data_IF_190406090717
#
_entry.id   IF_190406090717
#
_cell.length_a   1.000
_cell.length_b   1.000
_cell.length_c   1.000
_cell.angle_alpha   90.00
_cell.angle_beta   90.00
_cell.angle_gamma   90.00
#
_symmetry.space_group_name_H-M   'P 1'
#
loop_
_entity.id
_entity.type
_entity.pdbx_description
1 polymer ?
#
# COMPACT_ATOMS: atom_id res chain seq x y z
N UNK A 1 -38.95 -35.71 -36.32
CA UNK A 1 -39.74 -36.46 -35.99
C UNK A 1 -40.20 -35.82 -34.13
N UNK A 2 -41.00 -34.99 -34.27
CA UNK A 2 -42.32 -35.25 -34.07
C UNK A 2 -42.37 -35.47 -32.60
N UNK A 3 -42.82 -34.05 -31.60
CA UNK A 3 -44.68 -34.12 -31.07
C UNK A 3 -44.80 -34.69 -30.01
N UNK A 4 -45.09 -34.12 -28.72
CA UNK A 4 -46.04 -32.83 -28.56
C UNK A 4 -46.39 -32.69 -27.39
N UNK A 5 -46.64 -31.50 -27.05
CA UNK A 5 -48.24 -30.64 -26.55
C UNK A 5 -48.18 -30.56 -24.91
N UNK A 6 -49.07 -30.00 -23.67
CA UNK A 6 -49.48 -28.61 -24.16
C UNK A 6 -49.61 -28.45 -22.94
N UNK A 7 -49.50 -26.89 -22.54
CA UNK A 7 -50.93 -26.07 -22.35
C UNK A 7 -50.32 -25.44 -21.24
N UNK A 8 -51.22 -24.52 -20.85
CA UNK A 8 -51.78 -22.69 -21.30
C UNK A 8 -51.38 -21.52 -20.74
N UNK A 9 -50.98 -20.84 -21.29
CA UNK A 9 -51.72 -19.06 -20.73
C UNK A 9 -52.43 -18.52 -21.43
N UNK A 10 -53.79 -17.60 -21.66
CA UNK A 10 -53.43 -16.04 -21.88
C UNK A 10 -53.13 -14.93 -21.50
N UNK A 11 -52.93 -13.99 -21.89
CA UNK A 11 -52.55 -12.72 -21.64
C UNK A 11 -53.45 -11.55 -21.17
N UNK A 12 -53.73 -10.59 -20.33
CA UNK A 12 -54.29 -9.17 -21.18
C UNK A 12 -55.86 -9.14 -20.29
N UNK A 13 -55.72 -7.73 -19.68
CA UNK A 13 -55.27 -6.48 -19.63
C UNK A 13 -55.96 -5.21 -19.60
N UNK A 14 -55.40 -4.12 -19.04
CA UNK A 14 -55.94 -3.02 -19.13
C UNK A 14 -57.02 -2.42 -17.76
N UNK A 15 -56.50 -1.08 -17.30
CA UNK A 15 -57.30 -0.02 -16.02
C UNK A 15 -58.55 0.00 -16.94
N UNK A 16 -59.29 0.85 -16.39
CA UNK A 16 -59.68 1.92 -16.50
C UNK A 16 -59.58 3.05 -15.21
N UNK A 17 -60.26 4.76 -15.44
CA UNK A 17 -60.00 5.20 -14.41
C UNK A 17 -61.20 6.12 -13.63
N UNK A 18 -61.04 6.44 -12.78
CA UNK A 18 -61.67 7.71 -12.18
C UNK A 18 -63.51 8.24 -11.88
N UNK A 19 -63.39 8.25 -10.49
CA UNK A 19 -64.56 9.49 -9.89
C UNK A 19 -64.85 8.34 -8.68
N UNK A 20 -65.38 9.57 -7.34
CA UNK A 20 -65.54 11.07 -7.14
C UNK A 20 -65.72 11.56 -6.00
N UNK A 21 -65.07 12.55 -5.54
CA UNK A 21 -65.35 13.00 -4.12
C UNK A 21 -65.57 14.43 -3.98
N UNK A 22 -66.77 14.86 -3.91
CA UNK A 22 -67.46 16.09 -3.91
C UNK A 22 -67.34 17.05 -2.65
N UNK A 23 -66.82 18.12 -2.68
CA UNK A 23 -67.14 19.53 -1.57
C UNK A 23 -67.25 20.64 -1.73
N UNK A 24 -68.00 21.04 -1.49
CA UNK A 24 -69.60 22.01 -2.14
C UNK A 24 -68.87 23.67 -1.85
N UNK A 25 -69.60 24.33 -3.23
CA UNK A 25 -69.66 25.73 -3.62
C UNK A 25 -69.96 26.66 -2.70
N UNK A 26 -68.93 27.43 -3.29
CA UNK A 26 -69.51 29.20 -1.88
C UNK A 26 -69.26 29.87 -3.30
N UNK A 27 -70.22 30.94 -3.38
CA UNK A 27 -70.54 32.09 -4.42
C UNK A 27 -69.45 32.56 -4.87
N UNK A 28 -69.75 33.50 -6.05
CA UNK A 28 -68.80 34.82 -6.85
C UNK A 28 -69.35 35.87 -6.20
N UNK A 29 -69.05 37.71 -6.10
CA UNK A 29 -68.50 38.05 -6.82
C UNK A 29 -68.03 39.59 -5.83
N UNK A 30 -67.93 40.71 -6.81
CA UNK A 30 -67.12 41.08 -7.80
C UNK A 30 -66.16 42.05 -7.43
N UNK A 31 -64.93 42.58 -8.08
CA UNK A 31 -64.24 43.95 -8.16
C UNK A 31 -63.09 44.36 -7.13
N UNK A 32 -61.74 44.29 -8.04
CA UNK A 32 -60.96 44.85 -7.54
C UNK A 32 -59.56 45.19 -8.84
N UNK A 33 -59.22 46.38 -8.82
CA UNK A 33 -57.97 46.36 -9.73
C UNK A 33 -57.13 45.84 -9.96
N UNK A 34 -55.89 45.31 -11.17
CA UNK A 34 -55.07 44.64 -10.87
C UNK A 34 -53.94 45.56 -10.38
N UNK A 35 -53.59 44.98 -9.48
CA UNK A 35 -52.05 45.08 -8.53
C UNK A 35 -51.33 44.85 -9.36
N UNK A 36 -50.43 45.72 -9.58
CA UNK A 36 -48.61 44.67 -10.01
C UNK A 36 -48.10 43.74 -8.89
N UNK A 37 -48.14 42.36 -9.20
CA UNK A 37 -47.45 41.36 -8.99
C UNK A 37 -46.05 41.81 -8.86
N UNK A 38 -45.56 41.50 -7.64
CA UNK A 38 -43.87 41.53 -7.28
C UNK A 38 -43.38 40.35 -7.71
N UNK A 39 -42.38 40.54 -8.52
CA UNK A 39 -41.59 39.16 -9.38
C UNK A 39 -41.17 38.23 -7.69
N UNK A 40 -42.09 36.77 -8.21
CA UNK A 40 -41.67 35.87 -7.28
C UNK A 40 -40.27 35.90 -6.90
N UNK A 41 -40.32 35.64 -5.84
CA UNK A 41 -38.98 35.18 -4.91
C UNK A 41 -38.47 33.93 -5.32
N UNK A 42 -37.61 33.93 -6.33
CA UNK A 42 -37.21 32.35 -6.65
C UNK A 42 -36.31 31.89 -5.36
N UNK A 43 -36.86 31.18 -3.94
CA UNK A 43 -36.06 31.10 -3.00
C UNK A 43 -34.58 29.79 -3.75
N UNK A 44 -33.19 31.12 -4.36
CA UNK A 44 -32.04 30.61 -4.44
C UNK A 44 -31.38 29.97 -3.37
N UNK A 45 -31.90 28.43 -3.43
CA UNK A 45 -30.95 27.52 -2.41
C UNK A 45 -29.26 27.65 -3.09
N UNK A 46 -28.90 28.52 -2.37
CA UNK A 46 -27.18 29.04 -2.58
C UNK A 46 -26.84 27.59 -1.30
N UNK A 47 -25.96 26.66 -1.92
CA UNK A 47 -25.29 26.00 -1.06
C UNK A 47 -24.32 26.68 0.38
N UNK A 48 -25.25 26.05 1.50
CA UNK A 48 -24.61 27.52 2.63
C UNK A 48 -22.91 26.92 2.52
N UNK A 49 -22.36 28.07 2.37
CA UNK A 49 -20.86 27.14 2.76
C UNK A 49 -20.65 27.27 3.97
N UNK A 50 -20.41 25.95 4.72
CA UNK A 50 -20.33 25.75 5.76
C UNK A 50 -18.35 26.41 6.41
N UNK A 51 -19.35 26.57 7.44
CA UNK A 51 -17.99 28.13 7.97
C UNK A 51 -16.96 26.44 8.70
N UNK A 52 -15.55 27.90 8.22
CA UNK A 52 -14.50 27.01 8.56
C UNK A 52 -14.64 26.31 9.60
N UNK A 53 -15.00 26.77 10.56
CA UNK A 53 -15.24 26.11 12.18
C UNK A 53 -16.17 24.80 12.04
N UNK A 54 -16.99 24.42 10.81
CA UNK A 54 -17.79 23.25 11.10
C UNK A 54 -17.26 22.04 10.00
N UNK A 55 -16.31 22.93 8.75
CA UNK A 55 -15.33 21.71 8.51
C UNK A 55 -14.04 21.53 9.85
N UNK A 56 -13.70 22.73 10.40
CA UNK A 56 -13.04 21.76 11.47
C UNK A 56 -13.45 21.02 12.41
N UNK A 57 -14.77 21.27 12.99
CA UNK A 57 -15.51 20.32 13.84
C UNK A 57 -15.79 18.88 13.15
N UNK A 58 -16.02 18.85 11.81
CA UNK A 58 -16.02 17.92 10.63
C UNK A 58 -14.51 16.80 11.09
N UNK A 59 -13.56 18.12 10.80
CA UNK A 59 -11.96 16.92 10.48
C UNK A 59 -11.63 16.54 12.01
N UNK A 60 -12.19 17.60 12.88
CA UNK A 60 -11.67 17.32 14.19
C UNK A 60 -12.56 15.61 14.80
N UNK A 61 -13.83 15.76 14.35
CA UNK A 61 -14.62 14.32 14.39
C UNK A 61 -13.77 12.84 13.79
N UNK A 62 -13.62 13.31 12.60
CA UNK A 62 -12.46 12.37 11.55
C UNK A 62 -11.50 11.65 12.55
N UNK A 63 -10.43 12.69 12.76
CA UNK A 63 -9.51 12.56 13.72
C UNK A 63 -10.15 11.38 16.04
N UNK A 64 -10.81 12.22 15.93
CA UNK A 64 -11.66 11.51 17.40
C UNK A 64 -11.69 9.85 17.26
N UNK A 65 -12.21 9.42 15.65
CA UNK A 65 -12.27 8.24 16.00
C UNK A 65 -11.80 6.68 15.69
N UNK A 66 -10.17 7.89 14.67
CA UNK A 66 -9.18 6.65 14.50
C UNK A 66 -8.45 6.45 15.80
N UNK A 67 -8.39 7.50 16.92
CA UNK A 67 -7.21 7.73 18.00
C UNK A 67 -6.03 8.13 17.97
N UNK A 68 -5.65 8.44 18.96
CA UNK A 68 -4.14 9.06 19.05
C UNK A 68 -2.87 8.07 18.75
N UNK A 69 -3.19 6.67 18.67
CA UNK A 69 -1.81 5.97 18.53
C UNK A 69 -1.54 5.07 16.85
N UNK A 70 -2.55 4.97 16.63
CA UNK A 70 -3.05 4.81 14.46
C UNK A 70 -2.43 6.27 14.18
N UNK A 71 -2.55 7.00 14.39
CA UNK A 71 -2.27 8.70 13.56
C UNK A 71 -0.97 8.81 14.76
N UNK A 72 -0.08 8.23 15.35
CA UNK A 72 1.37 8.69 15.61
C UNK A 72 1.92 7.48 15.10
N UNK A 73 1.38 6.07 14.47
CA UNK A 73 2.07 5.34 14.03
C UNK A 73 2.47 5.64 12.91
N UNK A 74 1.11 6.34 12.08
CA UNK A 74 1.37 7.07 10.47
C UNK A 74 2.49 7.92 10.58
N UNK A 75 2.32 8.77 11.46
CA UNK A 75 2.97 10.03 11.67
C UNK A 75 4.66 9.72 11.64
N UNK A 76 5.11 8.77 12.93
CA UNK A 76 6.17 7.91 13.04
C UNK A 76 6.87 7.50 11.86
N UNK A 77 5.85 6.26 11.38
CA UNK A 77 6.33 5.75 9.86
C UNK A 77 6.61 6.68 8.46
N UNK A 78 5.57 7.71 8.52
CA UNK A 78 6.38 8.83 7.47
C UNK A 78 7.43 9.73 7.61
N UNK A 79 7.76 9.85 8.76
CA UNK A 79 9.02 10.47 9.34
C UNK A 79 9.94 9.57 9.21
N UNK A 80 10.13 8.57 9.87
CA UNK A 80 11.18 7.62 9.44
C UNK A 80 11.44 7.31 7.93
N UNK A 81 10.38 7.09 7.22
CA UNK A 81 10.63 6.63 5.89
C UNK A 81 11.32 8.16 5.17
N UNK A 82 11.02 9.50 5.50
CA UNK A 82 11.87 10.62 5.06
C UNK A 82 13.37 10.31 5.43
N UNK A 83 13.64 10.38 7.18
CA UNK A 83 14.63 10.33 7.43
C UNK A 83 16.03 9.50 6.38
N UNK A 84 15.20 8.07 6.51
CA UNK A 84 15.39 7.23 5.73
C UNK A 84 15.91 7.36 4.29
N UNK A 85 15.13 7.90 3.53
CA UNK A 85 15.52 8.34 1.85
C UNK A 85 16.02 9.90 2.47
N UNK A 86 16.24 10.73 3.10
CA UNK A 86 17.03 11.87 2.78
C UNK A 86 18.33 11.71 3.30
N UNK A 87 18.51 10.90 4.74
CA UNK A 87 19.96 10.30 5.20
C UNK A 87 20.34 9.07 5.15
N UNK A 88 19.16 8.43 4.92
CA UNK A 88 19.91 6.48 4.89
C UNK A 88 20.45 6.03 3.12
N UNK A 89 20.21 7.23 2.42
CA UNK A 89 20.86 6.77 0.75
C UNK A 89 22.22 6.82 0.63
N UNK A 90 22.18 5.72 -0.44
CA UNK A 90 23.65 5.86 -1.08
C UNK A 90 24.25 7.00 -1.15
N UNK A 91 23.28 7.81 -1.58
CA UNK A 91 23.88 9.22 -2.14
C UNK A 91 24.27 10.17 -1.16
N UNK A 92 23.94 9.99 -0.32
CA UNK A 92 24.35 10.37 1.14
C UNK A 92 25.32 9.85 2.05
N UNK A 93 25.59 8.54 1.39
CA UNK A 93 26.81 7.87 1.71
C UNK A 93 28.12 8.48 1.04
N UNK A 94 27.99 8.15 -0.36
CA UNK A 94 28.39 9.38 -1.38
C UNK A 94 29.09 10.39 -1.07
N UNK A 95 28.51 11.51 -0.61
CA UNK A 95 28.52 12.76 -0.20
C UNK A 95 29.45 13.05 0.93
N UNK A 96 28.76 12.08 1.80
CA UNK A 96 29.06 12.69 3.83
C UNK A 96 30.59 11.89 3.82
N UNK A 97 30.14 10.42 3.84
CA UNK A 97 30.79 9.45 4.33
C UNK A 97 32.11 9.03 3.62
N UNK A 98 31.74 8.86 2.03
CA UNK A 98 32.64 7.87 1.65
C UNK A 98 34.36 8.31 1.88
N UNK A 99 34.05 9.49 1.98
CA UNK A 99 35.73 10.26 2.06
C UNK A 99 36.60 9.71 3.68
N UNK A 100 35.54 9.34 4.33
CA UNK A 100 36.32 8.39 5.62
C UNK A 100 36.52 6.92 5.67
N UNK A 101 36.07 6.65 4.60
CA UNK A 101 36.64 5.20 4.11
C UNK A 101 37.77 4.44 3.12
N UNK A 102 38.16 3.82 4.18
CA UNK A 102 40.05 3.04 3.37
C UNK A 102 39.28 3.13 1.34
N UNK A 103 39.96 2.68 0.75
CA UNK A 103 39.68 2.08 -0.78
C UNK A 103 40.04 0.04 -0.29
N UNK A 104 39.13 -0.52 -0.42
CA UNK A 104 39.26 -1.58 -0.50
C UNK A 104 39.05 -2.55 -1.85
N UNK A 105 38.76 -3.41 -1.83
CA UNK A 105 37.65 -4.14 -2.96
C UNK A 105 36.30 -4.08 -3.15
N UNK A 106 35.65 -3.29 -1.78
CA UNK A 106 34.60 -3.35 -1.91
C UNK A 106 33.92 -2.49 -2.10
N UNK A 107 34.70 -1.60 -2.36
CA UNK A 107 34.36 0.33 -2.33
C UNK A 107 33.58 0.65 -3.01
N UNK A 108 33.03 -0.19 -4.03
CA UNK A 108 31.78 0.23 -4.67
C UNK A 108 30.49 -0.13 -4.02
N UNK A 109 30.60 -1.20 -3.20
CA UNK A 109 29.52 -1.85 -2.13
C UNK A 109 29.06 -1.07 -0.86
N UNK A 110 30.23 -0.15 -0.83
CA UNK A 110 30.03 0.47 0.70
C UNK A 110 28.69 1.65 0.48
N UNK A 111 28.18 2.58 -0.57
CA UNK A 111 26.93 2.96 -0.39
C UNK A 111 25.81 2.03 -0.06
N UNK A 112 25.89 0.70 -0.81
CA UNK A 112 25.17 -0.24 -0.68
C UNK A 112 24.64 -0.77 1.14
N UNK A 113 26.17 -1.20 1.30
CA UNK A 113 26.00 -1.67 2.99
C UNK A 113 25.11 -0.47 3.82
N UNK A 114 25.65 0.60 3.60
CA UNK A 114 25.07 1.93 4.35
C UNK A 114 23.63 1.90 4.00
N UNK A 115 23.11 2.09 2.83
CA UNK A 115 21.53 2.20 2.85
C UNK A 115 20.99 1.20 3.40
N UNK A 116 21.72 -0.09 3.28
CA UNK A 116 21.30 -1.64 3.71
C UNK A 116 21.15 -1.45 5.11
N UNK A 117 22.14 -1.18 5.85
CA UNK A 117 21.92 -0.96 7.10
C UNK A 117 21.12 0.33 7.88
N UNK A 118 20.80 1.28 7.11
CA UNK A 118 19.90 2.52 7.29
C UNK A 118 18.78 1.71 7.36
N UNK A 119 18.53 0.82 6.47
CA UNK A 119 17.41 0.31 6.11
C UNK A 119 16.41 -0.24 7.47
N UNK A 120 17.21 -1.33 7.85
CA UNK A 120 17.64 -2.06 8.84
C UNK A 120 17.31 -1.38 10.21
N UNK A 121 17.98 -0.50 10.57
CA UNK A 121 17.88 0.43 12.01
C UNK A 121 17.10 1.31 11.63
N UNK A 122 16.69 2.09 10.83
CA UNK A 122 15.50 3.04 11.19
C UNK A 122 14.16 2.74 10.54
N UNK A 123 14.07 1.32 9.51
CA UNK A 123 13.07 1.14 9.40
C UNK A 123 12.67 -0.35 10.07
N UNK A 124 13.49 -1.33 10.61
CA UNK A 124 13.10 -2.24 11.02
C UNK A 124 13.44 -2.19 12.50
N UNK A 125 14.55 -2.05 13.76
CA UNK A 125 15.03 -1.96 14.57
C UNK A 125 14.66 -0.87 15.63
N UNK A 126 14.44 0.61 14.61
CA UNK A 126 13.27 1.95 15.86
C UNK A 126 11.95 1.36 15.69
N UNK A 127 11.35 1.66 14.55
CA UNK A 127 9.94 0.95 14.43
C UNK A 127 9.20 -0.37 15.48
N UNK A 128 10.61 -1.55 15.56
CA UNK A 128 10.69 -3.38 16.38
C UNK A 128 10.16 -2.45 18.06
N UNK A 129 11.67 -1.45 18.39
CA UNK A 129 11.70 -0.64 19.87
C UNK A 129 10.58 -0.21 20.22
N UNK A 130 9.47 0.82 19.12
CA UNK A 130 8.73 1.68 19.29
C UNK A 130 7.11 0.74 19.60
N UNK A 131 7.10 -0.28 18.74
CA UNK A 131 6.14 -1.08 19.06
C UNK A 131 6.21 -2.04 20.45
N UNK A 132 7.85 -2.15 21.03
CA UNK A 132 7.20 -2.91 22.37
C UNK A 132 7.51 -1.67 23.39
N UNK A 133 7.92 -0.53 23.28
CA UNK A 133 8.20 0.42 24.23
C UNK A 133 7.07 1.20 24.51
N UNK A 134 6.69 2.06 23.55
CA UNK A 134 5.92 3.41 23.58
C UNK A 134 4.66 2.70 22.98
N UNK A 135 4.18 1.97 22.31
CA UNK A 135 2.86 1.17 21.68
C UNK A 135 2.59 -0.74 23.06
N UNK A 136 3.49 -1.00 23.47
CA UNK A 136 3.67 -1.83 24.37
C UNK A 136 2.80 -3.29 23.66
N UNK A 137 3.49 -3.44 22.72
CA UNK A 137 2.40 -4.48 21.85
C UNK A 137 4.13 -6.05 21.94
N UNK A 138 3.30 -6.84 22.38
CA UNK A 138 4.00 -8.16 22.19
C UNK A 138 4.38 -8.55 20.86
N UNK A 139 5.49 -9.26 20.58
CA UNK A 139 6.31 -9.56 19.60
C UNK A 139 5.03 -10.08 18.24
N UNK A 140 3.94 -10.92 18.74
CA UNK A 140 3.23 -11.57 18.33
C UNK A 140 1.99 -10.72 17.45
N UNK A 141 1.82 -9.40 18.44
CA UNK A 141 0.91 -8.53 18.27
C UNK A 141 1.43 -7.25 17.15
N UNK A 142 2.70 -7.40 17.20
CA UNK A 142 3.30 -6.26 15.75
C UNK A 142 3.87 -7.58 14.91
N UNK A 143 3.06 -8.35 14.33
CA UNK A 143 3.81 -9.45 13.70
C UNK A 143 5.42 -10.01 13.62
N UNK A 144 5.78 -9.47 14.42
CA UNK A 144 7.41 -9.96 14.96
C UNK A 144 7.86 -11.20 14.67
N UNK A 145 6.57 -11.93 15.58
CA UNK A 145 6.52 -13.66 15.89
C UNK A 145 6.73 -14.18 14.80
N UNK A 146 6.93 -15.53 14.97
CA UNK A 146 6.81 -16.53 13.63
C UNK A 146 5.43 -16.70 13.37
N UNK A 147 4.42 -16.49 14.11
CA UNK A 147 2.98 -16.58 13.43
C UNK A 147 2.75 -18.14 13.06
N UNK A 148 1.89 -18.19 12.18
CA UNK A 148 1.55 -19.59 11.36
C UNK A 148 2.48 -20.15 10.83
N UNK A 149 3.34 -20.52 10.73
CA UNK A 149 4.31 -20.80 10.14
C UNK A 149 4.30 -22.07 8.74
N UNK A 150 3.32 -22.73 9.31
CA UNK A 150 2.94 -24.18 8.59
C UNK A 150 2.01 -23.25 7.23
N UNK A 151 1.13 -22.39 7.33
CA UNK A 151 0.90 -21.43 6.44
C UNK A 151 1.82 -20.54 5.62
N UNK A 152 2.34 -19.99 6.44
CA UNK A 152 3.07 -18.82 5.53
C UNK A 152 4.39 -19.38 4.43
N UNK A 153 5.32 -20.49 5.14
CA UNK A 153 6.47 -21.00 4.71
C UNK A 153 5.95 -21.33 3.03
N UNK A 154 4.93 -22.39 3.46
CA UNK A 154 4.19 -22.92 1.87
C UNK A 154 4.06 -21.73 1.15
N UNK A 155 3.08 -21.02 1.95
CA UNK A 155 2.37 -19.71 0.93
C UNK A 155 3.63 -18.89 0.36
N UNK A 156 4.64 -18.25 0.94
CA UNK A 156 5.85 -17.47 0.51
C UNK A 156 6.79 -18.35 -0.57
N UNK A 157 6.83 -19.68 -0.48
CA UNK A 157 7.00 -20.12 -1.30
C UNK A 157 6.66 -20.74 -3.00
N UNK A 158 5.34 -20.58 -2.35
CA UNK A 158 4.69 -20.93 -3.61
C UNK A 158 4.18 -19.79 -4.70
N UNK A 159 4.06 -18.34 -3.64
CA UNK A 159 4.12 -17.22 -4.60
C UNK A 159 5.37 -17.24 -4.99
N UNK A 160 6.63 -17.33 -4.56
CA UNK A 160 7.77 -17.48 -5.05
C UNK A 160 7.42 -17.90 -6.41
N UNK A 161 7.54 -19.43 -6.50
CA UNK A 161 7.70 -20.51 -7.43
C UNK A 161 6.62 -19.87 -8.79
N UNK A 162 5.37 -19.10 -8.42
CA UNK A 162 4.27 -18.48 -9.08
C UNK A 162 4.59 -17.53 -9.85
N UNK A 163 5.69 -16.63 -9.11
CA UNK A 163 5.94 -15.20 -9.71
C UNK A 163 8.10 -15.44 -10.37
N UNK A 164 8.09 -16.79 -10.30
CA UNK A 164 9.31 -17.05 -10.98
C UNK A 164 9.31 -16.89 -12.54
N UNK A 165 8.89 -17.29 -13.42
CA UNK A 165 8.09 -17.17 -14.85
C UNK A 165 8.42 -16.17 -15.03
N UNK A 166 7.39 -15.16 -14.24
CA UNK A 166 7.52 -13.35 -14.65
C UNK A 166 9.27 -12.99 -14.21
N UNK A 167 9.24 -13.50 -13.26
CA UNK A 167 11.07 -12.88 -13.19
C UNK A 167 12.07 -13.03 -14.15
N UNK A 168 12.06 -14.29 -14.97
CA UNK A 168 13.16 -14.71 -16.40
C UNK A 168 12.24 -14.27 -16.96
N UNK A 169 10.89 -13.60 -17.56
CA UNK A 169 10.78 -12.87 -18.83
C UNK A 169 11.31 -11.39 -18.29
N UNK A 170 10.85 -10.93 -17.41
CA UNK A 170 11.62 -9.72 -17.15
C UNK A 170 12.88 -9.25 -17.02
N UNK A 171 13.63 -10.37 -16.50
CA UNK A 171 14.78 -10.25 -17.20
C UNK A 171 15.95 -10.08 -18.05
N UNK A 172 15.22 -10.48 -19.40
CA UNK A 172 15.02 -10.21 -20.99
C UNK A 172 15.23 -8.41 -20.93
N UNK A 173 14.23 -7.65 -20.25
CA UNK A 173 14.26 -6.24 -20.67
C UNK A 173 15.43 -5.54 -20.66
N UNK A 174 15.41 -4.44 -21.14
CA UNK A 174 16.64 -3.72 -20.92
C UNK A 174 16.66 -2.85 -20.17
N UNK A 175 15.48 -2.19 -19.85
CA UNK A 175 15.53 -1.09 -18.55
C UNK A 175 15.69 -2.20 -17.12
N UNK A 176 15.27 -3.34 -16.90
CA UNK A 176 15.39 -4.34 -16.07
C UNK A 176 17.08 -4.53 -15.65
N UNK A 177 17.49 -4.94 -16.95
CA UNK A 177 19.41 -5.46 -17.30
C UNK A 177 19.84 -4.08 -17.35
N UNK A 178 19.40 -2.81 -17.13
CA UNK A 178 20.32 -1.61 -17.13
C UNK A 178 20.52 -1.03 -15.84
N UNK A 179 18.95 -1.48 -14.75
CA UNK A 179 19.17 -0.90 -12.99
C UNK A 179 19.70 -2.01 -12.66
N UNK A 180 19.45 -3.64 -12.55
CA UNK A 180 20.19 -4.25 -12.08
C UNK A 180 21.72 -5.09 -12.29
N UNK A 181 22.29 -5.42 -10.91
CA UNK A 181 22.02 -5.27 -9.73
C UNK A 181 22.40 -3.82 -9.68
N UNK A 182 21.66 -3.44 -8.53
CA UNK A 182 21.23 -1.63 -8.14
C UNK A 182 22.69 -1.62 -8.14
N UNK A 183 23.67 -1.98 -7.47
CA UNK A 183 25.34 -1.59 -7.46
C UNK A 183 26.54 -2.99 -8.42
N UNK A 184 26.46 -2.40 -9.62
CA UNK A 184 27.29 -3.37 -10.19
C UNK A 184 28.51 -4.54 -9.93
N UNK A 185 29.19 -3.59 -9.06
CA UNK A 185 30.22 -4.25 -8.00
C UNK A 185 30.14 -5.72 -7.20
N UNK A 186 28.27 -5.70 -7.37
CA UNK A 186 28.43 -6.88 -6.76
C UNK A 186 28.66 -8.22 -7.34
N UNK A 187 28.92 -7.93 -8.49
CA UNK A 187 28.79 -8.88 -10.11
C UNK A 187 30.70 -9.27 -9.91
N UNK A 188 31.30 -8.63 -9.31
CA UNK A 188 33.19 -8.73 -9.54
C UNK A 188 33.75 -10.23 -9.16
N UNK A 189 32.78 -10.82 -7.75
CA UNK A 189 33.33 -12.26 -7.75
C UNK A 189 32.11 -13.11 -7.00
N UNK A 190 32.19 -14.03 -6.67
CA UNK A 190 31.10 -14.42 -5.84
C UNK A 190 31.38 -14.71 -4.12
N UNK A 191 32.34 -13.68 -3.68
CA UNK A 191 32.17 -13.37 -2.19
C UNK A 191 31.56 -12.02 -2.63
N UNK A 192 31.64 -11.10 -3.74
CA UNK A 192 31.23 -9.61 -3.81
C UNK A 192 29.71 -9.99 -3.68
N UNK A 193 29.27 -11.08 -4.56
CA UNK A 193 27.64 -11.32 -4.47
C UNK A 193 27.38 -11.73 -3.28
N UNK A 194 27.82 -12.19 -2.54
CA UNK A 194 27.23 -13.33 -1.31
C UNK A 194 27.18 -11.95 -0.06
N UNK A 195 28.11 -11.19 -0.48
CA UNK A 195 27.96 -10.32 0.73
C UNK A 195 26.80 -9.55 0.33
N UNK A 196 26.94 -8.65 -0.69
CA UNK A 196 26.21 -8.26 -1.04
C UNK A 196 24.39 -8.23 -1.18
N UNK A 197 24.55 -9.29 -1.42
CA UNK A 197 22.98 -10.50 -1.26
C UNK A 197 22.52 -10.24 0.21
N UNK A 198 23.50 -11.03 1.18
CA UNK A 198 23.25 -11.26 2.52
C UNK A 198 22.59 -9.36 3.15
N UNK A 199 23.37 -8.52 3.14
CA UNK A 199 23.23 -7.16 3.18
C UNK A 199 21.49 -6.82 2.64
N UNK A 200 21.54 -7.23 1.63
CA UNK A 200 20.32 -6.89 0.97
C UNK A 200 19.10 -7.98 1.28
N UNK A 201 19.27 -9.05 1.72
CA UNK A 201 18.64 -9.46 2.91
C UNK A 201 18.17 -9.24 4.07
N UNK A 202 19.52 -8.51 5.07
CA UNK A 202 19.04 -7.19 6.06
C UNK A 202 18.48 -6.08 5.68
N UNK A 203 18.54 -5.76 4.49
CA UNK A 203 17.68 -4.28 3.96
C UNK A 203 16.18 -4.57 3.97
N UNK A 204 15.87 -5.88 3.46
CA UNK A 204 14.42 -6.29 3.51
C UNK A 204 13.89 -6.97 4.55
N UNK A 205 14.37 -7.14 5.86
CA UNK A 205 14.05 -7.26 7.32
C UNK A 205 13.44 -5.90 7.88
N UNK A 206 14.11 -4.54 7.66
CA UNK A 206 13.69 -3.23 7.55
C UNK A 206 12.79 -2.98 6.98
N UNK A 207 12.59 -2.90 5.69
CA UNK A 207 11.64 -2.98 4.37
C UNK A 207 10.35 -3.72 5.06
N UNK A 208 10.02 -4.49 5.35
CA UNK A 208 8.99 -5.52 5.37
C UNK A 208 8.71 -5.52 6.44
N UNK A 209 9.36 -4.83 7.80
CA UNK A 209 9.30 -4.60 9.36
C UNK A 209 8.42 -3.55 8.96
N UNK A 210 8.82 -2.25 8.63
CA UNK A 210 7.68 -0.90 8.64
C UNK A 210 6.64 -1.13 8.26
N UNK A 211 6.58 -1.66 7.05
CA UNK A 211 4.95 -1.95 6.18
C UNK A 211 4.12 -3.10 7.00
N UNK A 212 4.43 -4.17 6.69
CA UNK A 212 4.36 -5.31 7.39
C UNK A 212 4.14 -5.61 9.16
N UNK A 213 4.96 -5.13 9.77
CA UNK A 213 5.14 -5.15 10.82
C UNK A 213 4.61 -3.87 11.69
N UNK A 214 5.30 -2.78 11.18
CA UNK A 214 4.67 -1.72 11.99
C UNK A 214 3.40 -0.95 11.18
N UNK A 215 3.12 -0.87 10.50
CA UNK A 215 2.16 -0.21 9.95
C UNK A 215 1.04 -1.23 9.73
N UNK A 216 1.16 -2.26 8.86
CA UNK A 216 0.08 -3.16 8.79
C UNK A 216 -0.89 -3.29 10.44
N UNK A 217 0.27 -4.00 11.22
CA UNK A 217 -0.30 -5.03 12.46
C UNK A 217 -0.45 -3.47 13.22
N UNK A 218 0.34 -2.63 13.55
CA UNK A 218 0.10 -1.41 13.77
C UNK A 218 -1.38 -0.87 13.95
N UNK A 219 -2.12 -0.71 12.77
CA UNK A 219 -2.83 0.02 12.36
C UNK A 219 -4.37 -1.39 12.45
N UNK A 220 -3.87 -2.72 12.22
CA UNK A 220 -4.91 -3.62 12.20
C UNK A 220 -5.94 -3.27 12.97
N UNK A 221 -5.61 -3.31 14.34
CA UNK A 221 -6.84 -2.67 15.16
C UNK A 221 -7.72 -2.14 14.89
N UNK A 222 -7.12 -0.79 14.40
CA UNK A 222 -8.91 0.36 13.88
C UNK A 222 -9.13 0.23 13.06
N UNK A 223 -8.11 0.29 11.61
CA UNK A 223 -8.27 -0.64 10.09
C UNK A 223 -9.14 -1.34 10.09
N UNK A 224 -8.35 -2.65 10.22
CA UNK A 224 -9.10 -4.00 9.93
C UNK A 224 -8.15 -4.38 8.64
N UNK A 225 -8.90 -5.17 7.96
CA UNK A 225 -8.45 -5.48 6.72
C UNK A 225 -7.75 -3.83 5.62
N UNK A 226 -8.25 -3.24 6.05
CA UNK A 226 -8.06 -2.05 5.29
C UNK A 226 -6.21 -1.05 5.27
N UNK A 227 -5.78 -1.94 6.56
CA UNK A 227 -4.62 -1.55 7.05
C UNK A 227 -3.60 -2.23 5.52
N UNK A 228 -3.85 -3.15 4.73
CA UNK A 228 -3.10 -3.67 3.64
C UNK A 228 -3.44 -2.39 2.83
N UNK A 229 -4.14 -1.96 2.21
CA UNK A 229 -4.51 -0.58 1.54
C UNK A 229 -3.64 0.32 1.73
N UNK A 230 -3.89 0.81 2.93
CA UNK A 230 -3.10 2.00 3.90
C UNK A 230 -1.78 1.36 3.62
N UNK A 231 -0.81 0.68 4.31
CA UNK A 231 0.69 0.16 3.91
C UNK A 231 0.79 0.20 2.39
N UNK A 232 0.23 -0.53 1.43
CA UNK A 232 0.50 -0.74 0.13
C UNK A 232 1.17 0.65 -0.12
N UNK A 233 0.44 2.02 0.11
CA UNK A 233 0.70 3.23 -0.47
C UNK A 233 1.44 3.65 -0.15
N UNK A 234 2.47 3.86 0.38
CA UNK A 234 4.05 4.04 0.81
C UNK A 234 4.96 3.04 0.10
N UNK A 235 4.66 1.83 0.30
CA UNK A 235 4.82 0.95 -0.23
C UNK A 235 5.52 0.99 -1.89
N UNK A 236 4.48 1.06 -2.80
CA UNK A 236 4.50 1.54 -4.28
C UNK A 236 4.99 2.63 -4.74
N UNK A 237 4.86 3.80 -3.68
CA UNK A 237 5.75 5.16 -4.34
C UNK A 237 6.95 4.78 -3.66
N UNK A 238 7.62 4.20 -2.68
CA UNK A 238 8.95 3.81 -2.29
C UNK A 238 9.86 3.33 -3.45
N UNK A 239 8.96 2.47 -4.47
CA UNK A 239 9.50 1.84 -5.75
C UNK A 239 9.80 2.66 -7.00
N UNK A 240 9.40 4.46 -6.77
CA UNK A 240 9.44 5.56 -7.74
C UNK A 240 11.38 5.04 -8.03
N UNK A 241 11.91 5.11 -9.58
CA UNK A 241 12.95 5.18 -9.94
C UNK A 241 13.09 3.58 -10.24
N UNK A 242 12.46 2.60 -10.29
CA UNK A 242 12.70 1.30 -10.55
C UNK A 242 11.58 1.19 -12.05
N UNK A 243 12.16 0.53 -12.48
CA UNK A 243 11.75 -0.05 -13.60
C UNK A 243 10.12 -0.12 -13.70
N UNK A 244 8.99 0.91 -14.62
CA UNK A 244 7.87 0.90 -14.85
C UNK A 244 7.33 -0.16 -14.32
N UNK A 245 7.32 -1.23 -14.71
CA UNK A 245 6.64 -2.31 -14.58
C UNK A 245 6.56 -2.83 -13.13
N UNK A 246 7.78 -2.43 -12.82
CA UNK A 246 8.57 -3.06 -11.40
C UNK A 246 7.62 -2.04 -10.39
N UNK A 247 7.57 -0.77 -10.62
CA UNK A 247 6.67 0.42 -9.63
C UNK A 247 5.14 0.07 -9.99
N UNK A 248 4.44 -0.32 -11.35
CA UNK A 248 2.66 -0.49 -11.10
C UNK A 248 2.59 -1.81 -10.67
N UNK A 249 3.48 -2.90 -10.84
CA UNK A 249 3.46 -4.43 -10.20
C UNK A 249 3.41 -4.11 -8.37
N UNK A 250 4.54 -3.34 -7.96
CA UNK A 250 4.34 -2.88 -6.32
C UNK A 250 3.23 -2.72 -5.91
N UNK A 251 2.06 -2.42 -6.36
CA UNK A 251 1.00 -2.10 -5.73
C UNK A 251 0.21 -3.41 -5.63
N UNK A 252 0.37 -4.48 -6.61
CA UNK A 252 -0.22 -5.92 -6.67
C UNK A 252 0.40 -6.42 -5.14
N UNK A 253 1.81 -6.43 -5.74
CA UNK A 253 2.88 -6.99 -4.56
C UNK A 253 3.16 -6.55 -3.09
N UNK A 254 2.23 -5.18 -3.09
CA UNK A 254 2.19 -4.47 -1.67
C UNK A 254 0.93 -4.82 -0.99
N UNK A 255 0.01 -5.06 -1.93
CA UNK A 255 -1.65 -6.08 -1.86
C UNK A 255 -1.20 -7.43 -0.68
N UNK A 256 -0.39 -8.31 -2.00
CA UNK A 256 -0.11 -9.73 -1.73
C UNK A 256 0.48 -9.78 0.03
N UNK A 257 1.59 -9.28 -0.25
CA UNK A 257 2.62 -9.20 0.80
C UNK A 257 1.88 -8.63 2.09
N UNK A 258 1.34 -7.81 2.21
CA UNK A 258 0.49 -7.68 3.43
C UNK A 258 -0.70 -8.67 3.62
N UNK A 259 -1.57 -9.15 2.84
CA UNK A 259 -2.58 -9.97 3.18
C UNK A 259 -1.41 -11.46 3.57
N UNK A 260 -0.58 -11.83 3.06
CA UNK A 260 0.18 -13.14 3.78
C UNK A 260 0.48 -12.64 4.80
N UNK A 261 0.98 -11.62 5.53
CA UNK A 261 1.06 -11.00 6.94
C UNK A 261 0.15 -11.02 7.40
N UNK A 262 -1.05 -10.75 7.25
CA UNK A 262 -1.99 -11.07 8.12
C UNK A 262 -2.56 -12.50 8.05
N UNK A 263 -2.58 -12.93 7.39
CA UNK A 263 -2.73 -14.78 7.89
C UNK A 263 -1.82 -15.42 8.24
N UNK A 264 -0.50 -15.12 7.62
CA UNK A 264 0.22 -15.96 8.57
C UNK A 264 0.69 -14.90 9.82
N UNK A 265 -0.10 -14.27 10.34
CA UNK A 265 0.58 -13.44 11.40
C UNK A 265 1.87 -13.21 11.70
N UNK A 266 2.69 -12.57 10.78
CA UNK A 266 4.03 -12.24 10.74
C UNK A 266 4.38 -11.74 9.34
N UNK A 267 5.61 -10.78 9.61
CA UNK A 267 6.37 -10.17 8.53
C UNK A 267 7.41 -11.14 8.06
N UNK A 268 7.40 -12.16 8.53
CA UNK A 268 8.73 -12.82 8.24
C UNK A 268 8.84 -13.64 6.72
N UNK A 269 7.20 -14.47 6.39
CA UNK A 269 7.04 -14.52 5.17
C UNK A 269 7.07 -13.66 3.87
N UNK A 270 6.77 -12.37 4.48
CA UNK A 270 7.10 -11.32 3.31
C UNK A 270 8.67 -11.07 3.17
N UNK A 271 9.50 -11.23 3.99
CA UNK A 271 10.96 -10.88 4.24
C UNK A 271 10.96 -11.94 3.14
N UNK A 272 11.15 -13.33 3.89
CA UNK A 272 11.51 -14.27 2.43
C UNK A 272 11.38 -14.30 1.20
N UNK A 273 9.44 -13.77 0.90
CA UNK A 273 9.36 -13.62 -0.67
C UNK A 273 10.13 -12.66 -0.85
N UNK A 274 10.14 -11.61 -0.72
CA UNK A 274 11.03 -10.78 -1.24
C UNK A 274 12.30 -10.85 -1.32
N UNK A 275 12.75 -11.13 -0.39
CA UNK A 275 14.55 -11.30 -0.49
C UNK A 275 15.01 -12.56 -1.68
N UNK A 276 14.13 -13.57 -2.07
CA UNK A 276 13.81 -13.81 -2.86
C UNK A 276 13.84 -13.72 -4.12
N UNK A 277 13.04 -12.74 -4.55
CA UNK A 277 12.76 -12.26 -5.19
C UNK A 277 13.32 -11.70 -6.23
N UNK A 278 14.01 -10.73 -5.39
CA UNK A 278 15.42 -9.12 -5.38
C UNK A 278 16.59 -10.57 -5.68
N UNK A 279 16.81 -11.67 -4.84
CA UNK A 279 18.11 -11.93 -5.12
C UNK A 279 18.20 -12.85 -6.70
N UNK A 280 16.85 -13.08 -7.20
CA UNK A 280 17.06 -13.94 -7.69
C UNK A 280 17.01 -13.69 -9.28
N UNK A 281 16.16 -12.11 -9.31
CA UNK A 281 16.12 -10.97 -9.97
C UNK A 281 17.54 -10.69 -10.39
N UNK A 282 18.18 -10.17 -9.31
CA UNK A 282 20.09 -9.70 -9.64
C UNK A 282 20.64 -10.74 -10.39
N UNK A 283 20.68 -12.50 -9.64
CA UNK A 283 21.41 -13.64 -10.45
C UNK A 283 20.98 -13.59 -11.73
N UNK A 284 19.32 -13.64 -12.24
CA UNK A 284 19.17 -13.50 -13.42
C UNK A 284 20.15 -12.81 -14.37
N UNK A 285 20.08 -11.43 -13.89
CA UNK A 285 20.77 -10.64 -14.57
C UNK A 285 22.35 -10.33 -14.69
N UNK A 286 22.72 -10.84 -13.36
CA UNK A 286 24.30 -11.20 -14.12
C UNK A 286 24.47 -12.41 -14.99
N UNK A 287 23.89 -13.14 -14.31
CA UNK A 287 23.68 -14.81 -15.53
C UNK A 287 23.74 -13.85 -17.34
N UNK A 288 23.04 -13.21 -17.76
CA UNK A 288 22.55 -12.27 -18.65
C UNK A 288 23.96 -11.92 -19.01
N UNK A 289 24.98 -11.36 -18.15
CA UNK A 289 25.95 -10.29 -18.78
C UNK A 289 27.43 -11.55 -18.53
N UNK A 290 26.99 -12.43 -17.90
CA UNK A 290 28.40 -13.27 -17.81
C UNK A 290 28.31 -14.35 -18.83
N UNK A 291 27.38 -14.83 -19.47
CA UNK A 291 27.15 -15.81 -20.10
C UNK A 291 27.74 -15.40 -21.55
#
# INVERSE_FOLDING_TARGET
MDNQKDSSSPAGGQAPAEAGGQAPTGEQAPGGEPTAQAPDARVENHPQRKGLFDEWRVIRSLGSDLGLAPALLAVVATFLIIVFHENGSSSFFSIYFAKFFKKTSFSGLYPAFYWYGMCFLLLGVIPFVLMKTAFRRSSPESGAGLGDWKFGLPASLTAYFAFLPILVLVSYLPEFRSKYPLFSDAGQSGFHLLAYEASYAVYFIGWEYVFRGFLLFGLLRRLGSFAVLLQMIPFAILHFGKPELETISAIVAGILLGFLALRARSFWYGWLLHSLVAITNDLLILWHRGG
#
